data_IF_974798620494
#
_entry.id   IF_974798620494
#
_cell.length_a   1.000
_cell.length_b   1.000
_cell.length_c   1.000
_cell.angle_alpha   90.00
_cell.angle_beta   90.00
_cell.angle_gamma   90.00
#
_symmetry.space_group_name_H-M   'P 1'
#
loop_
_entity.id
_entity.type
_entity.pdbx_description
1 polymer ?
#
# COMPACT_ATOMS: atom_id res chain seq x y z
N UNK A 1 -1.50 7.88 1.00
CA UNK A 1 -2.27 7.27 -0.36
C UNK A 1 -2.40 5.90 0.05
N UNK A 2 -1.44 4.78 0.70
CA UNK A 2 -1.82 3.72 0.89
C UNK A 2 -3.04 3.36 2.04
N UNK A 3 -3.10 4.49 3.18
CA UNK A 3 -3.81 4.58 4.22
C UNK A 3 -5.17 4.32 3.74
N UNK A 4 -5.33 4.87 2.56
CA UNK A 4 -6.77 4.95 1.59
C UNK A 4 -7.18 4.17 0.63
N UNK A 5 -6.12 3.64 -0.11
CA UNK A 5 -6.63 2.89 -1.10
C UNK A 5 -5.51 1.57 -1.13
N UNK A 6 -4.82 1.53 -0.37
CA UNK A 6 -4.16 -0.15 0.07
C UNK A 6 -2.94 0.07 -0.14
N UNK A 7 -2.12 -0.94 0.45
CA UNK A 7 -0.88 -0.73 0.27
C UNK A 7 0.21 -1.58 -0.83
N UNK A 8 -0.58 -2.22 -1.41
CA UNK A 8 0.18 -2.88 -2.53
C UNK A 8 -0.61 -2.77 -3.93
N UNK A 9 -0.39 -3.06 -5.14
CA UNK A 9 -1.14 -3.19 -6.04
C UNK A 9 -2.69 -4.03 -6.40
N UNK A 10 -2.02 -5.24 -5.68
CA UNK A 10 -3.47 -6.50 -5.79
C UNK A 10 -4.29 -5.79 -4.49
N UNK A 11 -3.96 -5.72 -3.36
CA UNK A 11 -5.05 -5.07 -2.36
C UNK A 11 -5.42 -4.14 -2.78
N UNK A 12 -4.92 -2.72 -3.64
CA UNK A 12 -5.89 -1.56 -4.40
C UNK A 12 -6.49 -2.21 -5.47
N UNK A 13 -6.39 -3.14 -5.96
CA UNK A 13 -7.11 -3.54 -7.43
C UNK A 13 -8.65 -4.60 -6.25
N UNK A 14 -8.26 -5.09 -5.48
CA UNK A 14 -9.29 -5.94 -4.62
C UNK A 14 -10.01 -5.18 -3.25
N UNK A 15 -10.15 -3.52 -3.86
CA UNK A 15 -10.46 -2.50 -3.05
C UNK A 15 -10.35 -2.71 -1.52
N UNK A 16 -9.17 -3.28 -0.71
CA UNK A 16 -8.55 -3.37 0.17
C UNK A 16 -9.29 -4.76 0.99
N UNK A 17 -9.87 -5.64 -0.05
CA UNK A 17 -10.34 -7.03 0.27
C UNK A 17 -9.19 -8.18 0.55
N UNK A 18 -8.39 -7.84 1.96
CA UNK A 18 -6.99 -8.61 1.64
C UNK A 18 -6.93 -9.52 3.05
N UNK A 19 -7.92 -9.04 4.53
CA UNK A 19 -7.68 -9.52 5.22
C UNK A 19 -7.27 -11.04 5.20
N UNK A 20 -8.39 -11.79 4.85
CA UNK A 20 -7.73 -13.42 4.59
C UNK A 20 -7.52 -13.74 3.32
N UNK A 21 -7.16 -12.44 2.23
CA UNK A 21 -7.10 -13.07 0.77
C UNK A 21 -5.20 -12.79 0.90
N UNK A 22 -4.78 -12.44 1.85
CA UNK A 22 -3.39 -11.54 1.81
C UNK A 22 -2.42 -13.51 1.76
N UNK A 23 -1.50 -13.12 1.43
CA UNK A 23 -0.26 -14.40 0.78
C UNK A 23 1.24 -13.99 0.44
N UNK A 24 1.60 -12.71 0.32
CA UNK A 24 2.85 -12.01 0.30
C UNK A 24 2.96 -10.73 1.24
N UNK A 25 4.19 -10.26 1.39
CA UNK A 25 4.43 -9.13 2.34
C UNK A 25 3.79 -8.18 2.55
N UNK A 26 2.85 -8.31 1.92
CA UNK A 26 1.83 -7.03 2.17
C UNK A 26 0.46 -7.37 3.50
N UNK A 27 0.96 -9.05 4.09
CA UNK A 27 0.35 -9.45 5.01
C UNK A 27 1.12 -8.80 6.37
N UNK A 28 2.09 -8.06 6.28
CA UNK A 28 2.62 -7.31 7.38
C UNK A 28 1.75 -5.80 7.67
N UNK A 29 0.75 -5.06 6.53
CA UNK A 29 0.27 -4.40 6.71
C UNK A 29 -1.45 -4.83 6.79
N UNK A 30 -1.52 -5.69 6.02
CA UNK A 30 -3.72 -6.13 6.16
C UNK A 30 -3.58 -7.11 7.24
N UNK A 31 -2.63 -7.97 7.59
CA UNK A 31 -3.07 -8.93 8.64
C UNK A 31 -1.60 -9.82 9.10
N UNK A 32 -0.91 -9.50 9.99
CA UNK A 32 0.02 -9.73 10.32
C UNK A 32 0.18 -11.22 10.92
N UNK A 33 -0.87 -11.63 10.94
CA UNK A 33 -0.87 -12.77 11.40
C UNK A 33 -1.63 -13.99 10.10
N UNK A 34 -1.70 -13.82 9.04
CA UNK A 34 -1.01 -14.10 8.03
C UNK A 34 0.28 -14.78 6.96
N UNK A 35 0.95 -13.83 8.25
CA UNK A 35 2.16 -14.04 7.88
C UNK A 35 2.67 -15.55 7.58
N UNK A 36 2.16 -16.56 8.46
CA UNK A 36 3.04 -17.87 8.32
C UNK A 36 1.69 -18.73 7.26
N UNK A 37 1.19 -18.06 6.50
CA UNK A 37 0.38 -19.04 5.33
C UNK A 37 1.33 -19.28 4.43
N UNK A 38 2.38 -18.55 3.79
CA UNK A 38 3.31 -18.53 2.83
C UNK A 38 4.03 -19.57 3.38
N UNK A 39 4.58 -20.62 2.68
CA UNK A 39 5.48 -21.67 2.66
C UNK A 39 6.90 -21.42 1.65
N UNK A 40 7.03 -20.16 1.06
CA UNK A 40 8.04 -19.95 0.67
C UNK A 40 8.67 -18.38 0.58
N UNK A 41 9.95 -18.05 0.50
CA UNK A 41 10.28 -16.74 0.24
C UNK A 41 9.86 -15.92 -0.27
N UNK A 42 8.89 -15.31 -0.39
CA UNK A 42 8.44 -13.78 -1.51
C UNK A 42 9.34 -13.02 -1.59
N UNK A 43 10.08 -12.45 -2.57
CA UNK A 43 10.55 -10.71 -2.74
C UNK A 43 9.18 -10.29 -3.77
N UNK A 44 9.18 -8.93 -3.47
CA UNK A 44 7.67 -8.27 -4.17
C UNK A 44 8.63 -6.70 -4.45
N UNK A 45 8.48 -5.80 -5.82
CA UNK A 45 8.29 -4.87 -6.14
C UNK A 45 6.89 -4.48 -7.05
N UNK A 46 7.00 -3.47 -6.38
CA UNK A 46 5.37 -2.44 -7.03
C UNK A 46 5.58 -0.73 -7.15
N UNK A 47 4.78 -0.43 -8.31
CA UNK A 47 4.32 1.06 -8.61
C UNK A 47 3.18 0.98 -8.88
N UNK A 48 2.75 2.39 -7.74
CA UNK A 48 1.65 2.85 -7.49
C UNK A 48 1.37 4.46 -7.72
N UNK A 49 0.02 4.62 -8.73
CA UNK A 49 0.16 6.25 -8.91
C UNK A 49 -1.28 5.77 -8.92
N UNK A 50 -1.97 7.86 -8.13
CA UNK A 50 -3.26 8.11 -8.01
C UNK A 50 -2.99 9.41 -8.70
N UNK A 51 -4.23 9.76 -9.45
CA UNK A 51 -4.54 10.88 -9.70
C UNK A 51 -6.02 11.36 -10.01
N UNK A 52 -6.21 11.62 -8.59
CA UNK A 52 -7.55 12.56 -8.05
C UNK A 52 -7.82 13.49 -8.49
N UNK A 53 -9.21 13.19 -8.75
CA UNK A 53 -10.28 14.77 -9.61
C UNK A 53 -11.02 15.20 -8.21
N UNK A 54 -10.90 16.48 -8.00
CA UNK A 54 -11.99 17.31 -7.18
C UNK A 54 -12.62 17.95 -7.94
N UNK A 55 -13.85 18.64 -7.56
CA UNK A 55 -14.65 19.58 -8.42
C UNK A 55 -15.46 20.16 -7.16
N UNK A 56 -15.09 21.26 -6.65
CA UNK A 56 -15.57 22.23 -5.75
C UNK A 56 -16.82 23.33 -6.70
N UNK A 57 -17.48 22.93 -6.45
CA UNK A 57 -19.00 24.17 -6.73
C UNK A 57 -19.01 25.20 -5.46
N UNK A 58 -19.35 26.39 -5.55
CA UNK A 58 -19.58 27.30 -4.94
C UNK A 58 -20.59 28.27 -5.14
N UNK A 59 -21.42 28.46 -3.82
CA UNK A 59 -22.23 29.85 -4.47
C UNK A 59 -22.11 31.05 -4.16
N UNK A 60 -20.61 31.20 -4.08
CA UNK A 60 -20.21 33.09 -3.72
C UNK A 60 -19.03 32.63 -5.21
N UNK A 61 -18.77 33.63 -5.81
CA UNK A 61 -17.75 33.77 -6.84
C UNK A 61 -16.31 34.22 -6.24
N UNK A 62 -15.91 35.15 -4.88
CA UNK A 62 -15.40 35.21 -4.51
C UNK A 62 -15.11 34.85 -2.80
N UNK A 63 -14.98 33.60 -3.02
CA UNK A 63 -14.39 32.95 -1.50
C UNK A 63 -13.44 33.57 -1.18
N UNK A 64 -13.31 33.79 0.72
CA UNK A 64 -12.23 34.37 1.65
C UNK A 64 -11.10 33.26 1.44
N UNK A 65 -11.07 31.68 1.05
CA UNK A 65 -10.75 30.88 1.42
C UNK A 65 -10.64 30.25 -0.12
N UNK A 66 -9.26 30.44 -1.05
CA UNK A 66 -9.31 29.19 -2.34
C UNK A 66 -9.10 27.75 -2.60
N UNK A 67 -10.09 27.31 -3.63
CA UNK A 67 -9.76 26.13 -3.46
C UNK A 67 -8.52 24.74 -3.69
N UNK A 68 -8.25 24.41 -2.69
CA UNK A 68 -7.18 23.55 -2.84
C UNK A 68 -7.65 21.79 -4.14
N UNK A 69 -7.25 21.69 -4.89
CA UNK A 69 -7.45 20.26 -5.48
C UNK A 69 -6.23 19.14 -4.75
N UNK A 70 -6.31 17.94 -4.66
CA UNK A 70 -5.23 17.19 -4.09
C UNK A 70 -4.41 16.87 -5.69
N UNK A 71 -3.38 16.74 -4.72
CA UNK A 71 -1.70 16.34 -6.50
C UNK A 71 -2.13 15.24 -6.70
N UNK A 72 -1.12 14.49 -7.77
CA UNK A 72 -1.18 13.70 -8.13
C UNK A 72 0.22 12.96 -7.42
N UNK A 73 -0.70 11.80 -6.83
CA UNK A 73 0.04 11.05 -6.18
C UNK A 73 1.17 9.69 -6.21
N UNK A 74 2.76 9.47 -6.18
CA UNK A 74 3.01 8.01 -6.87
C UNK A 74 3.76 7.59 -5.78
N UNK A 75 4.03 6.43 -5.96
CA UNK A 75 5.22 5.46 -4.89
C UNK A 75 4.97 3.95 -5.36
N UNK A 76 6.83 3.88 -5.06
CA UNK A 76 7.48 2.65 -4.91
C UNK A 76 7.13 1.79 -3.58
N UNK A 77 6.68 0.43 -3.67
CA UNK A 77 6.85 -0.47 -2.96
C UNK A 77 7.56 -1.32 -2.75
N UNK A 78 8.67 -2.08 -1.64
CA UNK A 78 9.44 -2.73 -1.61
C UNK A 78 8.63 -3.97 -0.52
N UNK A 79 9.26 -5.36 -1.03
CA UNK A 79 8.48 -6.32 0.52
C UNK A 79 9.35 -7.71 0.37
N UNK A 80 9.53 -8.23 1.12
CA UNK A 80 10.01 -9.67 1.61
C UNK A 80 9.42 -10.69 2.61
N UNK A 81 8.77 -11.56 2.30
CA UNK A 81 8.28 -12.33 3.22
C UNK A 81 9.71 -13.78 3.48
N UNK A 82 9.84 -14.34 4.44
CA UNK A 82 10.47 -15.33 4.81
C UNK A 82 9.71 -16.06 5.92
N UNK A 83 9.56 -17.38 5.56
CA UNK A 83 9.03 -18.13 6.38
C UNK A 83 9.89 -19.33 7.10
N UNK A 84 10.01 -19.22 8.31
CA UNK A 84 11.15 -19.77 9.00
C UNK A 84 10.86 -21.51 8.79
N UNK A 85 12.14 -21.89 8.34
CA UNK A 85 12.29 -23.87 8.49
C UNK A 85 12.07 -24.46 9.63
N UNK A 86 12.48 -25.78 9.65
CA UNK A 86 13.36 -26.27 10.56
C UNK A 86 11.59 -26.80 12.19
N UNK A 87 12.23 -27.06 12.69
CA UNK A 87 11.48 -27.17 14.12
C UNK A 87 10.47 -26.42 14.44
N UNK A 88 10.30 -24.99 13.92
CA UNK A 88 9.33 -24.22 13.79
C UNK A 88 8.50 -23.46 12.62
N UNK A 89 8.38 -24.45 11.79
CA UNK A 89 7.90 -24.63 10.31
C UNK A 89 6.39 -24.33 10.99
N UNK A 90 6.11 -23.38 10.02
CA UNK A 90 4.93 -22.91 10.02
C UNK A 90 4.05 -21.78 11.38
N UNK A 91 4.84 -22.04 12.18
CA UNK A 91 4.82 -21.13 13.48
C UNK A 91 5.22 -19.67 13.53
N UNK A 92 6.27 -19.64 13.00
CA UNK A 92 6.88 -18.15 12.94
C UNK A 92 7.41 -17.61 11.47
N UNK A 93 6.93 -16.59 10.97
CA UNK A 93 7.16 -15.82 9.51
C UNK A 93 7.40 -14.60 9.84
N UNK A 94 8.15 -14.21 9.15
CA UNK A 94 9.04 -12.51 9.24
C UNK A 94 8.32 -11.82 7.86
N UNK A 95 8.25 -10.70 8.15
CA UNK A 95 7.51 -10.00 6.87
C UNK A 95 8.26 -8.62 6.86
N UNK A 96 9.19 -8.16 6.02
CA UNK A 96 9.27 -6.66 6.13
C UNK A 96 9.31 -6.08 4.61
N UNK A 97 8.48 -4.82 4.84
CA UNK A 97 7.90 -3.72 3.72
C UNK A 97 8.31 -2.58 3.85
N UNK A 98 8.14 -2.13 2.76
CA UNK A 98 8.80 -0.42 2.88
C UNK A 98 7.83 0.67 1.27
N UNK A 99 7.06 1.52 1.88
CA UNK A 99 6.74 2.29 1.17
C UNK A 99 7.94 3.51 0.68
N UNK A 100 8.01 4.27 -0.71
CA UNK A 100 8.73 5.21 -0.99
C UNK A 100 7.72 6.52 -1.54
N UNK A 101 7.26 7.28 -1.08
CA UNK A 101 6.83 8.18 -2.14
C UNK A 101 7.78 8.96 -3.53
N UNK A 102 7.31 8.69 -4.15
CA UNK A 102 7.91 9.09 -5.48
C UNK A 102 7.72 11.09 -5.59
N UNK A 103 6.87 11.48 -5.22
CA UNK A 103 6.45 12.77 -5.45
C UNK A 103 7.59 13.64 -4.54
N UNK A 104 7.94 13.21 -3.58
CA UNK A 104 9.08 13.70 -2.70
C UNK A 104 10.48 13.68 -3.28
N UNK A 105 11.05 12.43 -4.25
CA UNK A 105 12.22 12.19 -4.77
C UNK A 105 12.41 12.99 -6.09
N UNK A 106 11.55 12.96 -6.72
CA UNK A 106 11.32 13.60 -8.13
C UNK A 106 10.69 15.12 -7.48
N UNK A 107 11.56 16.44 -7.69
CA UNK A 107 11.21 17.34 -7.11
C UNK A 107 10.83 17.95 -8.66
N UNK A 108 9.40 18.60 -8.63
CA UNK A 108 8.85 19.46 -10.07
C UNK A 108 7.61 19.96 -9.17
#
# INVERSE_FOLDING_TARGET
MFDIYGFDPRGMAMGGAMTAAVNDYSATYYNPGALTVPKRIILSLGFTSSFPKLRINRSVANPDFPSITPGFFSGITLGVLFPIGGPIKNKLAFGFSLYFPTNKIVGV
#
